data_IF_111421712589
#
_entry.id   IF_111421712589
#
_cell.length_a   1.000
_cell.length_b   1.000
_cell.length_c   1.000
_cell.angle_alpha   90.00
_cell.angle_beta   90.00
_cell.angle_gamma   90.00
#
_symmetry.space_group_name_H-M   'P 1'
#
loop_
_entity.id
_entity.type
_entity.pdbx_description
1 polymer ?
#
# COMPACT_ATOMS: atom_id res chain seq x y z
N UNK A 1 -62.65 -8.57 -39.43
CA UNK A 1 -61.85 -6.84 -38.78
C UNK A 1 -61.42 -7.71 -37.46
N UNK A 2 -60.26 -7.90 -36.96
CA UNK A 2 -59.67 -7.75 -35.81
C UNK A 2 -58.15 -6.76 -35.86
N UNK A 3 -58.10 -5.99 -35.48
CA UNK A 3 -56.70 -4.96 -35.54
C UNK A 3 -55.53 -5.71 -34.12
N UNK A 4 -54.75 -6.52 -34.34
CA UNK A 4 -53.97 -6.58 -33.31
C UNK A 4 -53.07 -5.60 -33.09
N UNK A 5 -53.18 -5.07 -32.21
CA UNK A 5 -52.45 -3.81 -31.84
C UNK A 5 -50.71 -4.71 -31.46
N UNK A 6 -49.73 -4.16 -32.11
CA UNK A 6 -48.39 -4.45 -31.80
C UNK A 6 -47.94 -3.87 -30.89
N UNK A 7 -48.15 -4.16 -29.35
CA UNK A 7 -47.49 -4.14 -28.05
C UNK A 7 -45.99 -4.34 -28.13
N UNK A 8 -45.25 -2.84 -28.88
CA UNK A 8 -43.62 -3.07 -28.86
C UNK A 8 -43.11 -2.84 -27.01
N UNK A 9 -43.36 -3.78 -26.44
CA UNK A 9 -42.64 -3.78 -25.57
C UNK A 9 -40.97 -3.50 -25.44
N UNK A 10 -40.80 -2.12 -25.40
CA UNK A 10 -39.15 -1.16 -25.39
C UNK A 10 -38.67 -1.92 -23.82
N UNK A 11 -37.95 -2.75 -23.77
CA UNK A 11 -36.83 -3.26 -22.62
C UNK A 11 -35.47 -2.04 -22.71
N UNK A 12 -36.30 -0.94 -22.08
CA UNK A 12 -35.02 -0.54 -21.47
C UNK A 12 -33.95 -1.14 -20.69
N UNK A 13 -32.83 -1.30 -21.85
CA UNK A 13 -31.63 -2.29 -21.11
C UNK A 13 -30.93 -0.58 -20.24
N UNK A 14 -31.15 -0.65 -19.39
CA UNK A 14 -30.17 0.79 -18.53
C UNK A 14 -28.99 -0.17 -18.63
N UNK A 15 -27.77 0.28 -19.39
CA UNK A 15 -26.33 0.13 -19.75
C UNK A 15 -25.51 0.28 -18.16
N UNK A 16 -25.76 0.06 -16.88
CA UNK A 16 -25.14 -0.11 -16.32
C UNK A 16 -23.62 0.40 -16.54
N UNK A 17 -22.76 1.32 -17.08
CA UNK A 17 -21.56 1.15 -17.47
C UNK A 17 -20.67 0.37 -16.02
N UNK A 18 -19.87 -0.27 -16.16
CA UNK A 18 -19.07 -0.34 -14.73
C UNK A 18 -18.55 0.81 -14.50
N UNK A 19 -19.03 1.56 -13.22
CA UNK A 19 -18.19 2.81 -12.52
C UNK A 19 -16.38 1.83 -12.58
N UNK A 20 -15.40 1.89 -13.60
CA UNK A 20 -14.05 1.78 -13.58
C UNK A 20 -13.48 2.61 -12.30
N UNK A 21 -13.65 2.16 -11.02
CA UNK A 21 -12.74 2.98 -9.56
C UNK A 21 -11.61 2.91 -9.98
N UNK A 22 -11.00 3.75 -11.12
CA UNK A 22 -9.76 3.72 -11.26
C UNK A 22 -8.83 3.68 -9.89
N UNK A 23 -7.78 2.60 -10.00
CA UNK A 23 -6.91 1.78 -8.98
C UNK A 23 -5.88 3.18 -8.45
N UNK A 24 -6.58 3.82 -7.54
CA UNK A 24 -5.73 5.09 -6.87
C UNK A 24 -4.55 5.00 -6.51
N UNK A 25 -3.78 5.50 -7.25
CA UNK A 25 -2.42 5.57 -6.91
C UNK A 25 -1.73 5.61 -5.37
N UNK A 26 -1.16 4.32 -4.89
CA UNK A 26 -0.66 4.53 -3.51
C UNK A 26 0.46 5.73 -3.64
N UNK A 27 0.38 6.83 -2.33
CA UNK A 27 1.45 7.36 -2.65
C UNK A 27 2.92 6.94 -2.26
N UNK A 28 3.74 6.30 -3.08
CA UNK A 28 5.22 6.18 -2.98
C UNK A 28 5.97 6.50 -1.90
N UNK A 29 6.86 6.26 -1.13
CA UNK A 29 7.91 6.89 -0.20
C UNK A 29 8.56 7.84 -0.66
N UNK A 30 9.07 9.21 -0.87
CA UNK A 30 9.49 10.61 -0.67
C UNK A 30 9.15 10.75 -2.25
N UNK A 31 8.02 10.64 -2.58
CA UNK A 31 7.55 11.14 -4.09
C UNK A 31 6.86 12.72 -3.67
N UNK A 32 6.31 12.62 -2.35
CA UNK A 32 5.92 13.81 -2.34
C UNK A 32 7.24 15.28 -1.94
N UNK A 33 8.28 14.68 -1.69
CA UNK A 33 9.35 15.34 -1.34
C UNK A 33 10.55 15.60 -2.57
N UNK A 34 10.63 16.13 -3.37
CA UNK A 34 12.15 16.15 -4.66
C UNK A 34 13.06 16.27 -4.34
N UNK A 35 13.10 16.60 -2.74
CA UNK A 35 14.41 17.47 -1.98
C UNK A 35 15.33 16.31 -1.39
N UNK A 36 16.17 15.71 -1.12
CA UNK A 36 17.02 14.97 -0.33
C UNK A 36 17.23 15.66 0.86
N UNK A 37 16.84 15.00 1.68
CA UNK A 37 16.61 16.02 3.32
C UNK A 37 15.09 16.76 3.88
N UNK A 38 14.61 16.63 2.60
CA UNK A 38 13.14 17.27 2.82
C UNK A 38 12.30 16.30 4.06
N UNK A 39 11.01 16.73 4.24
CA UNK A 39 10.30 16.15 4.71
C UNK A 39 9.04 15.67 3.28
N UNK A 40 8.76 13.94 4.00
CA UNK A 40 7.33 13.89 3.03
C UNK A 40 6.55 14.10 3.91
N UNK A 41 5.13 14.70 2.64
CA UNK A 41 4.29 15.52 2.82
C UNK A 41 3.03 14.26 3.10
N UNK A 42 3.17 13.07 2.70
CA UNK A 42 2.40 11.92 2.71
C UNK A 42 2.47 10.79 4.00
N UNK A 43 4.03 10.93 3.95
CA UNK A 43 4.18 9.83 5.18
C UNK A 43 4.38 10.60 6.63
N UNK A 44 4.28 10.47 7.80
CA UNK A 44 4.41 10.51 8.89
C UNK A 44 5.21 9.28 9.73
N UNK A 45 6.06 9.71 10.25
CA UNK A 45 6.59 8.63 11.39
C UNK A 45 6.79 9.35 12.73
N UNK A 46 6.80 8.05 13.38
CA UNK A 46 6.73 7.66 15.11
C UNK A 46 7.97 6.51 15.51
N UNK A 47 8.61 6.89 16.48
CA UNK A 47 9.60 5.84 16.75
C UNK A 47 9.91 5.97 18.65
N UNK A 48 10.27 5.28 19.07
CA UNK A 48 10.98 4.40 20.23
C UNK A 48 12.44 4.01 20.57
N UNK A 49 13.12 3.97 21.54
CA UNK A 49 14.04 2.90 21.93
C UNK A 49 13.38 1.99 22.45
N UNK A 50 14.05 0.59 22.14
CA UNK A 50 13.30 -0.31 22.39
C UNK A 50 13.61 -0.88 24.24
N UNK A 51 15.05 -0.45 24.28
CA UNK A 51 15.32 -0.35 25.97
C UNK A 51 16.24 0.85 26.38
N UNK A 52 16.17 1.48 27.84
CA UNK A 52 16.65 2.41 28.38
C UNK A 52 18.18 2.45 27.97
N UNK A 53 18.84 1.22 27.90
CA UNK A 53 20.17 1.69 27.16
C UNK A 53 20.74 2.26 25.80
N UNK A 54 19.76 2.03 25.31
CA UNK A 54 19.53 2.95 24.11
C UNK A 54 19.34 4.17 23.54
N UNK A 55 18.69 4.66 24.84
CA UNK A 55 18.07 6.06 24.50
C UNK A 55 19.30 7.23 23.53
N UNK A 56 19.17 7.23 22.88
CA UNK A 56 19.68 8.07 21.56
C UNK A 56 19.44 9.49 21.84
N UNK A 57 19.87 10.06 20.38
CA UNK A 57 19.40 11.92 20.39
C UNK A 57 18.16 11.90 19.26
N UNK A 58 17.60 13.12 19.25
CA UNK A 58 16.66 12.93 18.05
C UNK A 58 15.22 12.37 18.88
N UNK A 59 13.82 12.30 17.97
CA UNK A 59 12.80 11.98 17.91
C UNK A 59 12.49 10.08 18.76
N UNK A 60 13.54 9.72 18.67
CA UNK A 60 13.39 8.51 19.21
C UNK A 60 13.97 8.13 20.73
N UNK A 61 14.25 8.79 21.23
CA UNK A 61 15.46 9.48 22.68
C UNK A 61 14.60 8.81 24.15
N UNK A 62 13.25 8.21 23.15
CA UNK A 62 12.49 7.80 24.69
C UNK A 62 12.51 6.08 24.36
N UNK A 63 12.06 5.57 25.56
CA UNK A 63 11.04 3.79 25.28
C UNK A 63 9.83 4.56 25.16
N UNK A 64 8.96 5.63 25.45
CA UNK A 64 7.54 5.59 24.93
C UNK A 64 7.54 6.55 23.53
N UNK A 65 7.10 5.53 22.70
CA UNK A 65 6.99 6.29 21.09
C UNK A 65 6.33 7.67 21.22
N UNK A 66 7.22 8.34 20.51
CA UNK A 66 7.01 9.59 19.99
C UNK A 66 5.76 9.91 19.16
N UNK A 67 5.43 11.16 19.14
CA UNK A 67 4.22 11.76 18.69
C UNK A 67 4.54 11.48 17.12
N UNK A 68 4.06 11.27 15.98
CA UNK A 68 3.88 11.53 14.88
C UNK A 68 4.09 12.57 14.15
N UNK A 69 5.38 12.67 13.50
CA UNK A 69 5.70 13.80 12.69
C UNK A 69 6.32 13.42 10.85
N UNK A 70 5.88 14.45 10.49
CA UNK A 70 6.81 14.14 9.01
C UNK A 70 7.76 13.32 8.54
N UNK A 71 8.11 11.97 8.15
CA UNK A 71 9.17 11.17 7.85
C UNK A 71 10.01 12.30 6.70
N UNK A 72 11.26 12.21 7.09
CA UNK A 72 12.34 12.54 6.59
C UNK A 72 12.48 12.17 5.39
N UNK A 73 12.95 12.28 4.14
CA UNK A 73 13.73 11.88 3.04
C UNK A 73 15.05 11.81 3.19
N UNK A 74 15.64 10.37 3.33
CA UNK A 74 17.13 10.12 3.71
C UNK A 74 18.11 10.90 2.84
N UNK A 75 19.15 11.73 2.74
CA UNK A 75 19.91 12.27 2.15
C UNK A 75 21.43 11.18 1.83
N UNK A 76 21.43 10.27 2.64
CA UNK A 76 22.61 9.67 2.49
C UNK A 76 22.45 8.36 2.33
N UNK A 77 22.36 7.45 1.35
CA UNK A 77 22.08 5.77 1.41
C UNK A 77 23.92 5.14 1.57
N UNK A 78 23.46 4.49 2.60
CA UNK A 78 24.54 3.62 3.24
C UNK A 78 24.97 2.73 1.92
N UNK A 79 26.40 2.23 1.56
CA UNK A 79 26.89 1.58 0.52
C UNK A 79 26.74 -0.09 0.41
N UNK A 80 25.10 0.19 0.61
CA UNK A 80 24.92 -1.49 0.45
C UNK A 80 23.35 -1.13 0.02
N UNK A 81 22.67 0.09 0.59
CA UNK A 81 21.17 0.00 0.15
C UNK A 81 21.02 -0.22 -1.16
N UNK A 82 20.51 -1.21 -2.12
CA UNK A 82 20.29 -1.04 -3.36
C UNK A 82 20.08 0.23 -3.94
N UNK A 83 21.15 0.91 -4.74
CA UNK A 83 20.40 2.14 -5.78
C UNK A 83 19.21 2.01 -6.19
N UNK A 84 18.51 2.33 -5.94
CA UNK A 84 17.11 1.98 -6.80
C UNK A 84 17.09 2.93 -7.78
N UNK A 85 16.69 2.71 -9.09
CA UNK A 85 16.98 4.04 -10.55
C UNK A 85 15.98 4.92 -9.74
N UNK A 86 16.45 5.97 -9.16
CA UNK A 86 15.47 6.88 -9.12
C UNK A 86 15.14 6.70 -10.62
N UNK A 87 14.04 6.04 -10.48
CA UNK A 87 13.35 5.84 -11.69
C UNK A 87 11.72 6.44 -12.03
N UNK A 88 11.44 6.50 -12.77
CA UNK A 88 10.57 7.57 -13.55
C UNK A 88 9.27 7.82 -12.29
N UNK A 89 9.22 7.23 -10.95
CA UNK A 89 8.64 7.07 -9.86
C UNK A 89 9.25 8.07 -8.86
N UNK A 90 10.10 8.61 -8.88
CA UNK A 90 10.80 9.33 -7.65
C UNK A 90 10.36 8.67 -6.38
N UNK A 91 10.87 7.23 -5.86
CA UNK A 91 10.99 6.54 -5.04
C UNK A 91 12.28 7.26 -4.16
N UNK A 92 11.71 7.32 -3.06
CA UNK A 92 13.06 7.48 -2.28
C UNK A 92 12.90 6.63 -1.14
N UNK A 93 14.05 6.60 0.29
CA UNK A 93 13.80 6.02 1.38
C UNK A 93 13.51 7.38 2.31
N UNK A 94 12.66 7.00 3.24
CA UNK A 94 11.99 7.67 4.40
C UNK A 94 12.42 7.20 5.45
N UNK A 95 12.79 8.24 6.95
CA UNK A 95 13.25 7.86 7.88
C UNK A 95 13.01 8.51 9.30
N UNK A 96 13.13 8.25 10.51
CA UNK A 96 12.80 9.19 11.59
C UNK A 96 13.04 10.77 11.27
N UNK A 97 14.99 10.96 10.56
CA UNK A 97 15.45 11.38 10.60
C UNK A 97 16.38 11.89 8.70
N UNK A 98 16.60 13.04 8.43
CA UNK A 98 16.86 12.94 7.02
C UNK A 98 18.50 12.45 6.78
N UNK A 99 19.03 12.07 7.63
CA UNK A 99 20.62 11.82 7.79
C UNK A 99 20.18 9.70 8.00
N UNK A 100 18.83 8.96 8.30
CA UNK A 100 18.69 7.94 8.63
C UNK A 100 18.90 7.33 10.51
N UNK A 101 20.16 8.21 10.95
CA UNK A 101 20.37 8.02 11.96
C UNK A 101 19.64 8.87 13.15
N UNK A 102 19.29 7.72 14.13
CA UNK A 102 18.73 8.34 15.06
C UNK A 102 19.51 7.87 16.63
N UNK A 103 20.50 7.81 16.33
CA UNK A 103 21.62 7.07 17.56
C UNK A 103 22.32 5.82 17.57
N UNK A 104 22.77 5.34 18.54
CA UNK A 104 23.53 4.51 18.67
C UNK A 104 23.27 2.98 19.10
N UNK A 105 23.53 1.90 18.04
CA UNK A 105 22.95 0.80 18.38
C UNK A 105 23.18 -0.22 19.64
N UNK A 106 24.59 0.31 20.43
CA UNK A 106 25.52 -0.20 21.24
C UNK A 106 25.92 -2.21 20.58
N UNK A 107 25.57 -2.10 19.30
CA UNK A 107 25.76 -3.32 18.99
C UNK A 107 24.75 -3.87 18.36
N UNK A 108 23.31 -3.98 18.78
CA UNK A 108 22.03 -4.38 18.75
C UNK A 108 21.63 -3.67 17.67
N UNK A 109 20.87 -5.28 16.76
CA UNK A 109 20.05 -5.05 15.29
C UNK A 109 18.81 -4.16 15.33
N UNK A 110 18.24 -4.55 16.34
CA UNK A 110 16.91 -4.01 16.84
C UNK A 110 17.01 -2.87 18.17
N UNK A 111 17.17 -1.71 17.89
CA UNK A 111 17.64 -0.73 19.14
C UNK A 111 16.29 0.12 19.54
N UNK A 112 15.55 0.03 18.25
CA UNK A 112 14.30 0.95 17.73
C UNK A 112 13.02 0.61 16.68
N UNK A 113 12.23 1.00 17.40
CA UNK A 113 11.41 0.77 16.59
C UNK A 113 10.49 1.67 16.13
N UNK A 114 10.40 1.92 15.18
CA UNK A 114 9.59 2.62 13.97
C UNK A 114 8.32 2.39 13.51
N UNK A 115 7.27 3.51 13.65
CA UNK A 115 5.93 3.33 12.72
C UNK A 115 6.07 4.17 11.75
N UNK A 116 5.79 4.13 10.32
CA UNK A 116 5.44 4.96 9.09
C UNK A 116 4.06 4.91 9.27
N UNK A 117 3.37 5.89 8.89
CA UNK A 117 2.15 6.66 8.54
C UNK A 117 1.54 6.89 6.80
N UNK A 118 0.96 6.34 6.55
CA UNK A 118 0.27 7.37 5.58
C UNK A 118 -1.29 7.07 5.46
N UNK A 119 -1.81 8.08 4.85
CA UNK A 119 -3.69 7.67 4.49
C UNK A 119 -3.67 7.58 3.04
N UNK A 120 -4.44 6.96 2.56
CA UNK A 120 -5.30 6.42 1.15
C UNK A 120 -6.52 6.47 1.02
N UNK A 121 -7.16 7.29 -0.76
CA UNK A 121 -8.12 6.94 -0.42
C UNK A 121 -8.75 5.50 -0.82
N UNK A 122 -9.26 4.46 -0.23
CA UNK A 122 -9.64 3.13 -1.06
C UNK A 122 -11.03 2.78 -1.26
N UNK A 123 -11.14 1.41 -1.77
CA UNK A 123 -12.71 1.26 -1.81
C UNK A 123 -12.65 -0.16 -0.85
N UNK A 124 -14.57 -0.65 -0.28
CA UNK A 124 -14.56 -2.05 0.33
C UNK A 124 -14.07 -2.83 -0.17
N UNK A 125 -13.33 -3.66 0.18
CA UNK A 125 -13.33 -5.11 -0.74
C UNK A 125 -11.93 -4.85 -2.02
N UNK A 126 -11.62 -3.69 -1.39
CA UNK A 126 -10.24 -3.32 -2.73
C UNK A 126 -8.77 -3.97 -1.94
N UNK A 127 -8.15 -4.20 -2.77
CA UNK A 127 -6.90 -4.55 -2.66
C UNK A 127 -5.48 -3.82 -2.23
N UNK A 128 -4.80 -3.65 -1.27
CA UNK A 128 -3.76 -3.01 -1.85
C UNK A 128 -2.38 -3.85 -1.57
N UNK A 129 -1.71 -3.55 -3.05
CA UNK A 129 -0.20 -4.18 -2.93
C UNK A 129 0.60 -2.87 -2.86
N UNK A 130 1.68 -3.50 -2.43
CA UNK A 130 2.80 -2.92 -1.84
C UNK A 130 4.06 -3.49 -2.52
N UNK A 131 4.59 -2.86 -3.42
CA UNK A 131 5.54 -3.14 -4.78
C UNK A 131 6.47 -2.08 -5.30
N UNK A 132 7.83 -1.75 -4.83
CA UNK A 132 8.58 -2.63 -3.77
C UNK A 132 8.37 -2.38 -2.44
N UNK A 133 8.90 -2.93 -1.57
CA UNK A 133 8.79 -2.63 -0.16
C UNK A 133 10.39 -3.09 0.37
N UNK A 134 10.76 -2.66 0.79
CA UNK A 134 12.12 -2.50 1.45
C UNK A 134 12.40 -1.85 2.67
N UNK A 135 13.24 -2.57 3.31
CA UNK A 135 12.99 -1.96 4.88
C UNK A 135 14.62 -1.95 5.92
N UNK A 136 15.17 -1.45 6.27
CA UNK A 136 16.37 -1.41 7.50
C UNK A 136 15.65 -1.09 8.34
N UNK A 137 15.94 -2.01 9.74
CA UNK A 137 16.34 -3.92 9.04
C UNK A 137 15.27 -4.75 9.50
N UNK A 138 14.25 -4.79 10.30
CA UNK A 138 13.65 -5.86 10.06
C UNK A 138 11.89 -5.42 10.40
N UNK A 139 11.24 -6.39 9.99
CA UNK A 139 9.70 -6.13 9.93
C UNK A 139 8.99 -6.85 11.10
N UNK A 140 8.40 -5.84 11.63
CA UNK A 140 7.52 -6.52 12.69
C UNK A 140 5.97 -6.12 12.03
N UNK A 141 5.22 -5.61 11.23
CA UNK A 141 3.90 -5.91 11.10
C UNK A 141 3.34 -4.90 10.44
N UNK A 142 2.15 -4.41 9.71
CA UNK A 142 1.38 -3.88 9.48
C UNK A 142 0.17 -3.84 10.38
N UNK A 143 -0.42 -2.22 10.57
CA UNK A 143 -1.92 -2.09 10.52
C UNK A 143 -2.57 -1.58 9.42
N UNK A 144 -4.04 -1.77 9.91
CA UNK A 144 -4.63 -1.64 8.41
C UNK A 144 -6.03 -0.39 9.34
N UNK A 145 -6.38 0.89 9.35
CA UNK A 145 -7.03 1.38 9.98
C UNK A 145 -7.27 1.19 11.85
N UNK A 146 -6.04 1.19 11.90
CA UNK A 146 -5.81 1.32 13.79
C UNK A 146 -6.42 -0.10 14.45
N UNK A 147 -6.63 -1.52 13.24
CA UNK A 147 -6.63 -2.85 13.61
C UNK A 147 -5.55 -3.32 13.91
N UNK A 148 -5.85 -4.77 14.26
CA UNK A 148 -4.77 -5.42 15.29
C UNK A 148 -3.31 -5.57 14.21
N UNK A 149 -2.52 -5.71 14.60
CA UNK A 149 -0.85 -5.73 13.46
C UNK A 149 -0.82 -7.35 12.72
N UNK A 150 -0.37 -6.72 11.71
CA UNK A 150 -0.70 -8.34 11.02
C UNK A 150 0.76 -8.27 10.70
N UNK A 151 1.59 -9.57 10.62
CA UNK A 151 2.72 -9.94 10.10
C UNK A 151 3.13 -10.78 8.54
N UNK A 152 2.14 -11.07 8.05
CA UNK A 152 1.51 -12.03 6.75
C UNK A 152 1.76 -10.68 5.74
N UNK A 153 1.25 -11.90 4.57
CA UNK A 153 0.73 -11.31 3.35
C UNK A 153 1.80 -10.85 2.14
N UNK A 154 2.99 -11.68 2.44
CA UNK A 154 4.26 -11.68 1.69
C UNK A 154 3.91 -12.27 0.52
N UNK A 155 4.21 -11.97 -0.57
CA UNK A 155 4.91 -12.51 -2.31
C UNK A 155 5.72 -12.63 -2.39
N UNK A 156 6.92 -13.57 -2.27
CA UNK A 156 8.12 -13.83 -3.07
C UNK A 156 9.02 -13.94 -1.26
N UNK A 157 10.40 -13.31 -1.23
CA UNK A 157 10.70 -13.47 -0.02
C UNK A 157 10.29 -12.98 0.94
N UNK A 158 10.59 -14.17 2.16
CA UNK A 158 9.82 -13.77 3.04
C UNK A 158 10.97 -13.00 3.88
N UNK A 159 10.58 -11.48 4.45
CA UNK A 159 11.36 -10.77 5.01
C UNK A 159 11.64 -10.94 7.22
N UNK A 160 10.96 -11.91 7.13
CA UNK A 160 10.64 -12.43 8.78
C UNK A 160 11.77 -13.57 8.72
N UNK A 161 12.48 -14.52 7.55
CA UNK A 161 13.96 -14.97 7.51
C UNK A 161 14.94 -14.42 7.07
N UNK A 162 15.15 -12.96 6.73
CA UNK A 162 16.35 -12.32 6.67
C UNK A 162 16.68 -11.47 7.84
N UNK A 163 18.07 -12.20 7.47
CA UNK A 163 18.82 -11.63 8.91
C UNK A 163 19.18 -10.12 8.90
N UNK A 164 18.19 -9.00 8.45
CA UNK A 164 18.24 -8.07 8.49
C UNK A 164 18.63 -7.04 7.04
N UNK A 165 18.43 -7.88 5.91
CA UNK A 165 19.25 -7.42 5.10
C UNK A 165 18.12 -7.21 3.64
N UNK A 166 16.78 -6.83 4.66
CA UNK A 166 15.73 -6.50 3.68
C UNK A 166 15.74 -5.02 3.12
N UNK A 167 16.97 -4.13 2.94
CA UNK A 167 16.96 -3.24 2.16
C UNK A 167 17.93 -3.48 0.91
N UNK A 168 18.51 -4.86 0.30
CA UNK A 168 19.31 -5.03 -0.88
C UNK A 168 18.07 -5.82 -1.56
N UNK A 169 17.30 -6.80 -1.02
CA UNK A 169 16.04 -7.37 -1.38
C UNK A 169 14.29 -6.69 -1.56
N UNK A 170 14.19 -6.44 -2.19
CA UNK A 170 12.57 -6.10 -2.66
C UNK A 170 11.59 -7.51 -2.10
N UNK A 171 10.23 -6.78 -1.33
CA UNK A 171 9.58 -8.23 -1.18
C UNK A 171 7.94 -7.48 -1.68
N UNK A 172 7.16 -8.01 -1.39
CA UNK A 172 5.73 -7.56 -1.99
C UNK A 172 4.83 -8.22 -1.01
N UNK A 173 4.14 -7.16 -0.69
CA UNK A 173 3.04 -6.96 0.75
C UNK A 173 1.43 -7.00 0.00
N UNK A 174 0.62 -7.88 -0.17
CA UNK A 174 -0.60 -7.92 -0.19
C UNK A 174 -1.76 -8.02 0.67
N UNK A 175 -1.94 -6.95 0.98
CA UNK A 175 -3.22 -6.91 1.40
C UNK A 175 -4.44 -7.10 1.23
N UNK A 176 -5.68 -7.76 1.40
CA UNK A 176 -6.43 -8.29 0.80
C UNK A 176 -7.61 -7.74 1.40
N UNK A 177 -8.03 -7.66 2.93
CA UNK A 177 -8.55 -7.41 4.12
C UNK A 177 -8.44 -5.99 4.67
N UNK A 178 -9.64 -5.58 5.52
CA UNK A 178 -9.80 -4.15 6.32
C UNK A 178 -9.69 -3.17 5.80
N UNK A 179 -9.73 -2.67 3.71
CA UNK A 179 -9.80 -1.40 3.16
C UNK A 179 -11.45 -1.24 3.42
N UNK A 180 -11.72 0.02 3.60
CA UNK A 180 -13.16 0.81 3.58
C UNK A 180 -12.98 1.73 2.54
N UNK A 181 -14.28 1.43 1.95
CA UNK A 181 -14.78 2.73 1.32
C UNK A 181 -14.12 4.61 1.67
N UNK A 182 -13.64 5.38 0.87
CA UNK A 182 -13.01 6.39 1.65
C UNK A 182 -11.69 6.31 1.94
N UNK A 183 -11.41 6.78 3.24
CA UNK A 183 -9.92 6.89 3.91
C UNK A 183 -9.50 5.88 4.60
N UNK A 184 -8.53 5.38 4.28
CA UNK A 184 -7.85 4.64 4.84
C UNK A 184 -6.48 4.93 5.93
N UNK A 185 -5.98 4.68 6.58
CA UNK A 185 -4.57 4.43 7.13
C UNK A 185 -4.10 3.28 7.31
N UNK A 186 -2.92 3.38 7.03
CA UNK A 186 -1.66 2.06 7.39
C UNK A 186 -0.55 2.41 7.62
N UNK A 187 -0.79 1.54 9.15
CA UNK A 187 0.57 1.68 9.84
C UNK A 187 1.89 0.64 9.12
N UNK A 188 2.90 0.76 9.01
CA UNK A 188 4.40 0.17 9.21
C UNK A 188 5.09 -0.02 10.34
N UNK A 189 5.17 -1.15 10.74
CA UNK A 189 6.26 -1.14 11.93
C UNK A 189 7.50 -1.93 11.48
N UNK A 190 8.69 -1.29 11.77
CA UNK A 190 10.16 -2.14 12.08
C UNK A 190 10.55 -1.94 12.59
N UNK A 191 11.73 -2.04 12.80
CA UNK A 191 12.92 -2.18 13.89
C UNK A 191 14.39 -2.08 12.79
N UNK A 192 15.15 -1.33 14.01
CA UNK A 192 16.44 -0.68 13.34
C UNK A 192 17.76 -0.82 14.27
N UNK A 193 18.59 -0.46 13.67
CA UNK A 193 19.93 -0.15 14.60
C UNK A 193 20.42 0.93 15.48
N UNK A 194 19.71 1.86 14.19
CA UNK A 194 19.17 3.54 14.57
C UNK A 194 20.89 4.03 14.33
N UNK A 195 21.57 3.54 13.16
CA UNK A 195 22.55 4.38 12.64
C UNK A 195 22.20 4.74 11.30
N UNK A 196 21.54 3.86 10.52
CA UNK A 196 20.64 4.36 9.15
C UNK A 196 19.12 3.24 9.03
N UNK A 197 18.28 3.66 9.47
CA UNK A 197 16.84 3.25 9.38
C UNK A 197 15.79 3.74 8.38
N UNK A 198 15.42 3.01 7.75
CA UNK A 198 13.90 3.68 7.25
C UNK A 198 13.63 2.28 5.73
N UNK A 199 12.09 2.78 5.42
CA UNK A 199 11.69 2.32 4.51
C UNK A 199 11.61 2.66 3.32
N UNK A 200 11.52 1.95 2.32
CA UNK A 200 11.01 2.72 0.80
C UNK A 200 10.14 1.88 0.31
N UNK A 201 8.69 2.15 -0.27
CA UNK A 201 8.12 1.43 -0.56
C UNK A 201 6.80 2.23 -1.82
N UNK A 202 6.86 1.42 -2.76
CA UNK A 202 5.81 1.86 -3.87
C UNK A 202 4.11 1.19 -3.84
N UNK A 203 3.20 1.45 -4.36
CA UNK A 203 1.79 0.60 -3.61
C UNK A 203 0.22 0.91 -4.56
N UNK A 204 -0.09 -0.17 -5.05
CA UNK A 204 -1.47 0.45 -5.47
C UNK A 204 -2.53 -0.26 -5.04
N UNK A 205 -3.77 0.57 -5.07
CA UNK A 205 -4.87 0.50 -4.55
C UNK A 205 -6.22 -0.45 -5.93
N UNK A 206 -6.30 -1.83 -5.60
CA UNK A 206 -6.68 -2.55 -7.22
C UNK A 206 -8.35 -2.72 -6.67
N UNK A 207 -9.50 -2.47 -7.03
CA UNK A 207 -10.90 -2.90 -6.82
C UNK A 207 -10.82 -4.46 -7.58
N UNK A 208 -11.08 -5.19 -6.61
CA UNK A 208 -11.28 -7.18 -6.94
C UNK A 208 -12.54 -6.59 -7.49
N UNK A 209 -12.92 -6.88 -8.49
CA UNK A 209 -14.28 -7.33 -8.89
C UNK A 209 -14.81 -8.11 -8.53
N UNK A 210 -16.44 -8.18 -7.77
CA UNK A 210 -16.64 -8.97 -7.08
C UNK A 210 -17.55 -10.45 -8.17
N UNK A 211 -17.36 -11.45 -7.45
CA UNK A 211 -17.77 -12.80 -8.16
C UNK A 211 -19.49 -12.86 -8.75
N UNK A 212 -20.01 -11.37 -8.22
CA UNK A 212 -21.15 -11.23 -9.06
C UNK A 212 -21.41 -10.02 -9.98
N UNK A 213 -20.51 -9.41 -10.28
CA UNK A 213 -20.06 -8.52 -11.77
C UNK A 213 -19.51 -9.74 -12.52
N UNK A 214 -18.89 -10.55 -12.59
CA UNK A 214 -18.92 -11.28 -13.58
C UNK A 214 -20.09 -12.14 -13.65
N UNK A 215 -20.92 -12.59 -12.76
CA UNK A 215 -22.09 -13.37 -13.33
C UNK A 215 -23.24 -12.47 -13.73
N UNK A 216 -23.52 -11.08 -13.41
CA UNK A 216 -24.00 -10.01 -14.05
C UNK A 216 -23.61 -9.57 -15.67
N UNK A 217 -22.30 -9.58 -15.77
CA UNK A 217 -22.28 -9.21 -17.12
C UNK A 217 -22.18 -10.73 -18.12
N UNK A 218 -21.97 -12.28 -17.65
CA UNK A 218 -22.04 -13.21 -17.88
C UNK A 218 -23.72 -13.18 -18.47
N UNK A 219 -24.95 -12.85 -17.58
CA UNK A 219 -25.95 -13.27 -18.15
C UNK A 219 -26.61 -12.10 -18.71
N UNK A 220 -25.80 -10.92 -18.30
CA UNK A 220 -26.34 -10.17 -20.05
C UNK A 220 -25.71 -10.27 -21.18
N UNK A 221 -24.74 -10.54 -21.18
CA UNK A 221 -24.24 -11.62 -22.60
C UNK A 221 -24.75 -12.79 -22.99
N UNK A 222 -25.20 -13.38 -21.93
CA UNK A 222 -26.34 -14.72 -22.46
C UNK A 222 -27.54 -14.12 -23.26
N UNK A 223 -28.76 -13.13 -21.95
CA UNK A 223 -29.25 -12.45 -22.57
C UNK A 223 -29.22 -11.92 -23.92
N UNK A 224 -28.28 -10.90 -23.92
CA UNK A 224 -27.99 -10.39 -25.39
C UNK A 224 -27.89 -11.78 -27.02
N UNK A 225 -27.27 -12.51 -26.62
CA UNK A 225 -27.12 -13.97 -27.43
C UNK A 225 -28.51 -13.91 -27.88
N UNK A 226 -29.29 -13.99 -27.09
CA UNK A 226 -30.60 -14.86 -26.78
C UNK A 226 -31.75 -14.09 -27.71
N UNK A 227 -31.06 -13.23 -27.75
CA UNK A 227 -32.05 -12.09 -28.27
C UNK A 227 -31.75 -11.58 -29.67
N UNK A 228 -30.43 -11.73 -29.97
CA UNK A 228 -29.95 -11.94 -31.20
C UNK A 228 -30.46 -13.49 -32.09
N UNK A 229 -30.08 -14.27 -31.35
CA UNK A 229 -30.55 -15.58 -31.78
C UNK A 229 -32.31 -15.91 -32.42
N UNK A 230 -33.41 -14.87 -31.43
CA UNK A 230 -34.56 -15.11 -31.60
C UNK A 230 -34.94 -13.99 -32.94
N UNK A 231 -34.07 -13.08 -33.02
CA UNK A 231 -33.96 -11.87 -34.38
C UNK A 231 -33.81 -12.69 -35.21
N UNK A 232 -33.03 -13.77 -35.58
CA UNK A 232 -32.67 -14.30 -36.74
C UNK A 232 -33.51 -15.01 -36.79
N UNK A 233 -34.41 -15.92 -36.02
CA UNK A 233 -34.76 -16.66 -36.77
C UNK A 233 -36.31 -16.15 -37.26
N UNK A 234 -36.80 -15.12 -36.65
CA UNK A 234 -38.06 -14.70 -37.09
C UNK A 234 -37.79 -14.05 -38.58
N UNK A 235 -36.60 -14.13 -38.88
CA UNK A 235 -36.44 -13.62 -40.60
C UNK A 235 -36.30 -14.61 -41.38
N UNK A 236 -36.72 -15.57 -40.78
CA UNK A 236 -36.59 -17.13 -41.91
C UNK A 236 -38.22 -17.38 -42.01
#
# INVERSE_FOLDING_TARGET
MRNLRNLIASALVVAIAPVSLAAQAFAGTGMASNVAGGLDSRWQVSCRALNASQLGGGPCGSTIASAFTQASVITAMPGGWAAVPLGANGLRYIGAMATGSVGNSNGENAAYEYTFRTTFTGAAGAQLELNPLRIDNYWVGYSLNGGALQTGGFVGPNPLAANGNNWTTPFSLIINTGLVAGLNTLDIKVTGNGQTDGILLDGRVSVVPEPSTYALMATGLLGLGGVVRRRRLAKV
#
